data_IF_321328791260
#
_entry.id   IF_321328791260
#
_cell.length_a   1.000
_cell.length_b   1.000
_cell.length_c   1.000
_cell.angle_alpha   90.00
_cell.angle_beta   90.00
_cell.angle_gamma   90.00
#
_symmetry.space_group_name_H-M   'P 1'
#
loop_
_entity.id
_entity.type
_entity.pdbx_description
1 polymer ?
#
# COMPACT_ATOMS: atom_id res chain seq x y z
N UNK A 1 7.32 13.06 9.50
CA UNK A 1 8.39 12.77 8.48
C UNK A 1 8.39 13.62 7.16
N UNK A 2 9.70 14.07 6.87
CA UNK A 2 10.00 15.24 5.64
C UNK A 2 9.26 13.87 4.56
N UNK A 3 8.79 15.48 3.27
CA UNK A 3 8.20 14.64 2.11
C UNK A 3 9.25 13.89 1.20
N UNK A 4 10.60 13.86 1.52
CA UNK A 4 11.80 13.04 1.04
C UNK A 4 12.02 11.89 1.87
N UNK A 5 11.85 11.89 3.19
CA UNK A 5 11.59 10.36 3.76
C UNK A 5 10.61 9.83 3.29
N UNK A 6 9.08 10.25 3.05
CA UNK A 6 8.32 9.28 2.63
C UNK A 6 8.01 8.59 1.56
N UNK A 7 8.75 9.53 0.23
CA UNK A 7 9.43 9.07 -1.00
C UNK A 7 9.90 7.76 -0.98
N UNK A 8 10.82 7.86 -0.19
CA UNK A 8 12.07 7.14 0.41
C UNK A 8 11.54 5.70 0.65
N UNK A 9 10.82 5.60 1.37
CA UNK A 9 9.97 4.86 2.18
C UNK A 9 9.30 3.92 1.01
N UNK A 10 8.28 4.81 0.18
CA UNK A 10 7.20 3.88 -0.61
C UNK A 10 8.40 3.44 -1.69
N UNK A 11 9.49 3.85 -2.09
CA UNK A 11 10.44 2.94 -2.70
C UNK A 11 10.99 1.67 -2.25
N UNK A 12 11.00 1.83 -1.03
CA UNK A 12 12.02 0.99 -0.57
C UNK A 12 10.60 0.04 -0.16
N UNK A 13 9.13 0.18 -0.58
CA UNK A 13 8.14 -1.47 -0.55
C UNK A 13 7.84 -1.44 -1.40
N UNK A 14 8.49 -0.74 -2.67
CA UNK A 14 8.17 -1.36 -4.09
C UNK A 14 8.98 -2.13 -4.22
N UNK A 15 10.31 -2.20 -3.93
CA UNK A 15 11.34 -3.30 -3.80
C UNK A 15 10.77 -4.12 -2.82
N UNK A 16 10.67 -4.13 -1.83
CA UNK A 16 10.10 -5.15 -0.87
C UNK A 16 9.00 -6.33 -1.85
N UNK A 17 8.06 -5.80 -2.35
CA UNK A 17 6.98 -6.06 -2.36
C UNK A 17 5.56 -6.38 -1.72
N UNK A 18 4.24 -6.53 -2.36
CA UNK A 18 3.53 -6.67 -1.69
C UNK A 18 3.54 -7.58 -0.22
N UNK A 19 3.84 -8.58 -0.62
CA UNK A 19 4.18 -9.80 0.74
C UNK A 19 4.41 -9.86 1.61
N UNK A 20 6.30 -9.38 1.31
CA UNK A 20 6.95 -8.78 2.87
C UNK A 20 6.33 -7.86 3.26
N UNK A 21 5.97 -6.47 2.95
CA UNK A 21 5.59 -5.37 3.33
C UNK A 21 4.67 -6.11 4.09
N UNK A 22 3.11 -6.67 4.03
CA UNK A 22 2.26 -7.41 4.98
C UNK A 22 3.19 -8.82 5.97
N UNK A 23 4.05 -9.17 5.50
CA UNK A 23 4.28 -10.22 6.81
C UNK A 23 4.95 -8.92 7.98
N UNK A 24 5.96 -7.95 7.58
CA UNK A 24 6.45 -7.08 8.73
C UNK A 24 5.92 -6.32 9.09
N UNK A 25 4.65 -5.81 9.00
CA UNK A 25 3.53 -4.86 9.41
C UNK A 25 2.78 -5.87 10.42
N UNK A 26 2.56 -7.14 10.16
CA UNK A 26 1.69 -7.95 11.40
C UNK A 26 2.93 -8.32 12.30
N UNK A 27 4.26 -8.86 12.18
CA UNK A 27 4.80 -8.93 12.72
C UNK A 27 5.33 -7.99 13.98
N UNK A 28 6.39 -6.72 13.35
CA UNK A 28 7.06 -5.88 14.14
C UNK A 28 7.19 -4.70 13.03
N UNK A 29 6.88 -3.47 12.49
CA UNK A 29 6.92 -2.66 12.26
C UNK A 29 8.01 -1.96 12.16
N UNK A 30 8.41 -1.63 13.89
CA UNK A 30 9.63 -0.72 14.89
C UNK A 30 10.60 -1.51 14.05
N UNK A 31 11.30 -2.61 14.13
CA UNK A 31 12.24 -3.11 13.95
C UNK A 31 12.52 -3.71 12.23
N UNK A 32 11.40 -3.63 11.66
CA UNK A 32 11.75 -4.27 10.60
C UNK A 32 11.24 -3.20 9.26
N UNK A 33 10.57 -2.19 9.38
CA UNK A 33 10.69 -0.95 8.48
C UNK A 33 10.71 0.30 9.22
N UNK A 34 11.09 0.44 10.60
CA UNK A 34 11.40 1.75 11.36
C UNK A 34 9.99 2.39 11.96
N UNK A 35 10.13 3.53 12.32
CA UNK A 35 9.45 4.34 13.08
C UNK A 35 7.91 4.00 13.08
N UNK A 36 6.93 4.08 13.84
CA UNK A 36 5.39 4.29 13.72
C UNK A 36 4.63 4.71 12.81
N UNK A 37 4.96 5.92 12.35
CA UNK A 37 4.56 6.47 11.17
C UNK A 37 4.65 5.28 9.82
N UNK A 38 5.43 4.70 9.94
CA UNK A 38 6.05 4.17 8.40
C UNK A 38 5.19 2.71 8.42
N UNK A 39 4.40 2.47 9.63
CA UNK A 39 3.31 1.45 9.87
C UNK A 39 2.30 2.11 9.01
N UNK A 40 1.71 3.19 9.44
CA UNK A 40 0.56 3.84 8.72
C UNK A 40 1.32 3.89 7.20
N UNK A 41 2.20 4.47 7.20
CA UNK A 41 2.49 4.66 5.63
C UNK A 41 2.46 3.52 4.96
N UNK A 42 2.48 2.37 5.66
CA UNK A 42 2.57 0.79 4.79
C UNK A 42 1.44 0.32 4.61
N UNK A 43 0.36 0.28 5.53
CA UNK A 43 -1.16 0.53 5.74
C UNK A 43 -2.04 0.64 4.25
N UNK A 44 -1.21 2.37 4.37
CA UNK A 44 -2.12 2.98 3.11
C UNK A 44 -1.36 2.25 1.49
N UNK A 45 -0.01 2.12 1.86
CA UNK A 45 0.22 1.90 0.24
C UNK A 45 -0.57 0.00 0.05
N UNK A 46 -0.16 -0.62 1.05
CA UNK A 46 -1.33 -2.04 1.09
C UNK A 46 -2.13 -2.13 0.44
N UNK A 47 -3.44 -0.86 0.98
CA UNK A 47 -4.85 -0.88 0.76
C UNK A 47 -4.89 -0.24 -0.82
N UNK A 48 -3.84 0.75 -1.33
CA UNK A 48 -3.98 1.47 -2.87
C UNK A 48 -3.61 0.07 -3.73
N UNK A 49 -2.16 -1.05 -3.14
CA UNK A 49 -1.99 -2.16 -3.51
C UNK A 49 -3.21 -3.60 -3.91
N UNK A 50 -3.87 -3.16 -2.62
CA UNK A 50 -5.25 -4.28 -2.47
C UNK A 50 -5.93 -3.41 -3.82
N UNK A 51 -6.41 -2.42 -3.69
CA UNK A 51 -7.59 -1.57 -5.04
C UNK A 51 -6.77 -2.37 -6.16
N UNK A 52 -5.51 -1.97 -6.54
CA UNK A 52 -4.66 -2.25 -7.88
C UNK A 52 -5.45 -3.69 -8.08
N UNK A 53 -5.12 -4.63 -7.24
CA UNK A 53 -4.97 -6.05 -7.48
C UNK A 53 -6.71 -6.34 -7.51
N UNK A 54 -7.57 -5.76 -7.05
CA UNK A 54 -8.90 -5.79 -6.99
C UNK A 54 -9.79 -5.37 -8.65
N UNK A 55 -9.86 -6.87 -9.38
CA UNK A 55 -10.37 -6.54 -10.77
C UNK A 55 -11.92 -5.48 -10.23
N UNK A 56 -11.93 -4.42 -11.27
CA UNK A 56 -13.00 -3.06 -10.90
C UNK A 56 -14.02 -4.02 -11.62
N UNK A 57 -15.34 -4.21 -10.39
CA UNK A 57 -16.46 -4.97 -10.98
C UNK A 57 -17.50 -4.33 -11.77
N UNK A 58 -17.19 -5.52 -12.66
CA UNK A 58 -17.83 -5.32 -14.31
C UNK A 58 -18.83 -4.44 -14.33
N UNK A 59 -19.73 -4.26 -12.89
CA UNK A 59 -20.68 -3.65 -12.98
C UNK A 59 -20.99 -2.14 -13.18
N UNK A 60 -19.91 -1.36 -13.09
CA UNK A 60 -19.23 -0.39 -13.25
C UNK A 60 -19.05 0.21 -14.69
N UNK A 61 -19.02 -0.97 -15.62
CA UNK A 61 -19.63 -0.50 -16.85
C UNK A 61 -20.53 -0.77 -17.55
N UNK A 62 -21.38 -1.25 -16.63
CA UNK A 62 -23.25 -1.66 -17.17
C UNK A 62 -23.54 -0.19 -16.68
N UNK A 63 -23.84 0.60 -15.55
CA UNK A 63 -24.24 1.86 -15.52
C UNK A 63 -23.53 3.30 -16.49
N UNK A 64 -22.48 3.31 -17.08
CA UNK A 64 -21.84 4.30 -18.24
C UNK A 64 -22.87 3.97 -19.52
N UNK A 65 -23.26 2.77 -19.84
CA UNK A 65 -24.17 2.91 -20.81
C UNK A 65 -25.27 3.00 -20.80
N UNK A 66 -26.16 4.38 -19.66
CA UNK A 66 -27.30 4.86 -19.21
C UNK A 66 -27.15 5.90 -20.17
N UNK A 67 -26.64 6.80 -20.83
CA UNK A 67 -26.52 8.39 -21.03
C UNK A 67 -27.02 8.37 -22.43
#
# INVERSE_FOLDING_TARGET
MEDIDRQRTLDYFERLGKKRVRLYTAIDCERFLGDWQVRELADQWLDAKNAEDTPQPLWRRLLSDRR
#
